data_IF_211315960113
#
_entry.id   IF_211315960113
#
_cell.length_a   1.000
_cell.length_b   1.000
_cell.length_c   1.000
_cell.angle_alpha   90.00
_cell.angle_beta   90.00
_cell.angle_gamma   90.00
#
_symmetry.space_group_name_H-M   'P 1'
#
loop_
_entity.id
_entity.type
_entity.pdbx_description
1 polymer ?
#
# COMPACT_ATOMS: atom_id res chain seq x y z
N UNK A 1 1.41 17.92 14.85
CA UNK A 1 0.34 17.14 14.01
C UNK A 1 1.37 15.40 13.66
N UNK A 2 0.77 14.56 14.45
CA UNK A 2 1.30 12.99 14.40
C UNK A 2 0.72 12.66 12.85
N UNK A 3 1.60 12.53 11.67
CA UNK A 3 1.26 12.33 10.42
C UNK A 3 2.47 10.99 10.33
N UNK A 4 2.81 10.51 11.04
CA UNK A 4 2.97 9.17 10.92
C UNK A 4 2.29 7.98 11.22
N UNK A 5 0.82 8.05 11.78
CA UNK A 5 -0.53 7.11 11.19
C UNK A 5 -0.50 7.23 10.01
N UNK A 6 -0.66 8.11 9.11
CA UNK A 6 -0.79 7.82 7.54
C UNK A 6 0.03 7.05 6.97
N UNK A 7 1.41 6.60 7.45
CA UNK A 7 3.07 6.12 6.85
C UNK A 7 2.29 5.14 5.68
N UNK A 8 1.55 4.32 5.88
CA UNK A 8 1.13 2.81 5.48
C UNK A 8 0.17 3.75 3.78
N UNK A 9 -0.52 4.56 4.13
CA UNK A 9 -1.24 4.96 3.23
C UNK A 9 -0.06 5.64 2.19
N UNK A 10 0.68 6.48 2.81
CA UNK A 10 1.52 7.11 1.89
C UNK A 10 2.35 6.78 1.08
N UNK A 11 3.20 5.35 1.81
CA UNK A 11 3.42 4.22 1.16
C UNK A 11 3.03 4.03 -0.46
N UNK A 12 1.90 3.13 -0.14
CA UNK A 12 0.70 2.84 -1.05
C UNK A 12 0.71 3.96 -2.19
N UNK A 13 0.73 4.93 -1.23
CA UNK A 13 -0.01 6.31 -2.38
C UNK A 13 1.26 6.30 -3.62
N UNK A 14 2.32 6.43 -2.78
CA UNK A 14 3.83 6.30 -3.55
C UNK A 14 4.23 5.61 -4.51
N UNK A 15 3.42 3.93 -4.46
CA UNK A 15 4.14 3.25 -4.99
C UNK A 15 3.16 2.75 -6.48
N UNK A 16 1.85 3.37 -5.98
CA UNK A 16 0.85 3.87 -7.09
C UNK A 16 1.06 4.60 -7.87
N UNK A 17 1.44 6.04 -7.43
CA UNK A 17 2.81 7.04 -8.57
C UNK A 17 3.60 6.44 -9.24
N UNK A 18 4.25 6.02 -8.40
CA UNK A 18 5.22 5.18 -9.17
C UNK A 18 5.41 4.25 -10.02
N UNK A 19 4.35 3.35 -10.01
CA UNK A 19 3.48 2.24 -11.35
C UNK A 19 2.74 3.30 -12.48
N UNK A 20 2.36 4.47 -12.37
CA UNK A 20 1.64 5.23 -13.22
C UNK A 20 2.91 5.79 -14.15
N UNK A 21 4.17 5.88 -13.51
CA UNK A 21 4.99 6.90 -13.89
C UNK A 21 5.78 5.86 -14.51
N UNK A 22 6.05 4.32 -13.98
CA UNK A 22 6.78 3.62 -15.01
C UNK A 22 6.03 3.62 -16.22
N UNK A 23 4.74 2.48 -15.83
CA UNK A 23 3.68 2.53 -17.75
C UNK A 23 4.09 3.61 -18.55
N UNK A 24 4.51 5.01 -18.38
CA UNK A 24 4.61 6.05 -19.48
C UNK A 24 6.07 4.87 -20.21
N UNK A 25 6.70 4.63 -19.92
CA UNK A 25 7.73 4.16 -20.81
C UNK A 25 8.24 3.14 -20.81
N UNK A 26 7.03 1.57 -20.56
CA UNK A 26 7.05 0.69 -20.51
C UNK A 26 6.19 0.09 -22.29
N UNK A 27 6.90 -0.79 -22.59
CA UNK A 27 6.46 -1.09 -23.88
C UNK A 27 5.34 -2.37 -23.67
N UNK A 28 4.12 -2.18 -24.30
CA UNK A 28 3.03 -3.09 -24.08
C UNK A 28 3.33 -4.10 -23.57
N UNK A 29 4.37 -5.20 -24.58
CA UNK A 29 4.31 -6.12 -24.20
C UNK A 29 5.23 -6.80 -22.47
N UNK A 30 5.46 -5.83 -21.62
CA UNK A 30 6.03 -5.62 -20.40
C UNK A 30 5.41 -5.47 -19.22
N UNK A 31 4.15 -4.87 -20.00
CA UNK A 31 3.03 -4.39 -18.81
C UNK A 31 2.33 -5.07 -17.65
N UNK A 32 2.63 -6.22 -17.87
CA UNK A 32 2.54 -7.47 -17.42
C UNK A 32 3.25 -7.52 -16.06
N UNK A 33 5.19 -7.34 -16.62
CA UNK A 33 5.74 -7.19 -14.89
C UNK A 33 5.26 -5.91 -13.88
N UNK A 34 4.75 -5.00 -14.89
CA UNK A 34 4.54 -4.17 -13.81
C UNK A 34 3.45 -4.18 -12.39
N UNK A 35 2.47 -5.47 -12.79
CA UNK A 35 1.65 -6.24 -11.75
C UNK A 35 2.46 -7.25 -10.81
N UNK A 36 3.63 -7.55 -11.28
CA UNK A 36 4.26 -8.27 -10.49
C UNK A 36 5.60 -7.14 -9.47
N UNK A 37 6.18 -5.95 -9.85
CA UNK A 37 6.61 -4.93 -9.56
C UNK A 37 5.38 -4.35 -8.21
N UNK A 38 4.13 -3.89 -9.03
CA UNK A 38 3.53 -3.78 -7.94
C UNK A 38 3.00 -4.90 -6.72
N UNK A 39 2.51 -5.78 -6.86
CA UNK A 39 1.90 -6.79 -5.66
C UNK A 39 3.29 -7.07 -4.89
N UNK A 40 4.50 -7.10 -5.30
CA UNK A 40 5.48 -7.18 -4.65
C UNK A 40 5.93 -6.03 -3.48
N UNK A 41 6.06 -4.68 -4.16
CA UNK A 41 6.00 -3.11 -3.29
C UNK A 41 4.72 -3.20 -2.44
N UNK A 42 3.29 -3.61 -2.50
CA UNK A 42 2.47 -4.29 -1.81
C UNK A 42 3.04 -5.24 -0.33
N UNK A 43 3.56 -6.34 -1.27
CA UNK A 43 4.25 -7.25 0.04
C UNK A 43 5.49 -6.72 0.84
N UNK A 44 5.76 -5.96 0.61
CA UNK A 44 6.89 -4.98 1.37
C UNK A 44 6.53 -4.45 2.12
N UNK A 45 4.75 -2.89 1.64
CA UNK A 45 4.61 -2.83 2.66
C UNK A 45 3.57 -3.48 3.80
N UNK A 46 3.28 -4.27 3.55
CA UNK A 46 2.49 -5.56 4.08
C UNK A 46 3.37 -5.91 5.85
N UNK A 47 4.65 -5.83 5.15
CA UNK A 47 5.79 -6.79 6.27
C UNK A 47 5.90 -5.53 6.62
N UNK A 48 6.29 -4.43 6.53
CA UNK A 48 6.39 -3.27 7.27
C UNK A 48 5.37 -2.82 8.41
N UNK A 49 3.85 -3.03 7.65
CA UNK A 49 3.04 -3.29 8.25
C UNK A 49 2.73 -3.75 9.78
N UNK A 50 3.05 -5.29 9.12
CA UNK A 50 3.21 -6.12 10.51
C UNK A 50 3.82 -5.81 11.66
N UNK A 51 5.24 -5.21 11.00
CA UNK A 51 6.39 -5.61 11.82
C UNK A 51 7.33 -3.73 12.59
N UNK A 52 8.06 -3.26 11.44
CA UNK A 52 8.60 -2.25 11.84
C UNK A 52 8.31 -0.68 11.96
N UNK A 53 6.93 -0.74 10.88
CA UNK A 53 5.87 -0.09 11.27
C UNK A 53 4.40 0.04 11.88
N UNK A 54 4.71 -1.46 12.75
CA UNK A 54 3.32 -1.87 13.99
C UNK A 54 2.74 -0.76 14.06
N UNK A 55 1.06 -0.91 13.85
CA UNK A 55 0.04 0.14 13.59
C UNK A 55 -0.20 0.85 15.09
N UNK A 56 0.23 2.08 15.13
CA UNK A 56 0.20 2.79 16.41
C UNK A 56 -1.49 3.44 16.51
N UNK A 57 -1.75 3.15 17.91
CA UNK A 57 -3.37 4.04 17.97
C UNK A 57 -3.10 5.56 18.10
N UNK A 58 -3.77 6.11 17.59
CA UNK A 58 -4.11 7.33 17.87
C UNK A 58 -4.99 8.10 16.82
N UNK A 59 -4.87 9.44 16.99
CA UNK A 59 -5.53 10.53 16.25
C UNK A 59 -4.78 11.52 15.63
N UNK A 60 -4.51 11.84 14.14
CA UNK A 60 -4.58 12.92 13.73
C UNK A 60 -5.51 13.87 12.96
N UNK A 61 -5.36 15.06 12.70
CA UNK A 61 -6.23 16.21 12.14
C UNK A 61 -6.86 16.29 12.87
N UNK A 62 -6.76 16.51 14.23
CA UNK A 62 -8.07 17.38 15.44
C UNK A 62 -8.87 16.88 15.40
N UNK A 63 -8.38 15.36 14.99
CA UNK A 63 -9.37 13.91 15.08
C UNK A 63 -10.42 13.43 14.12
N UNK A 64 -9.98 13.96 13.01
CA UNK A 64 -10.82 13.75 11.55
C UNK A 64 -10.15 12.42 11.01
N UNK A 65 -8.83 12.14 11.44
CA UNK A 65 -8.29 10.87 11.58
C UNK A 65 -8.38 9.92 13.00
N UNK A 66 -8.88 8.72 13.22
CA UNK A 66 -8.42 7.84 13.38
C UNK A 66 -7.99 6.36 13.52
N UNK A 67 -6.72 6.20 13.82
CA UNK A 67 -5.92 4.62 13.54
C UNK A 67 -6.28 4.17 15.04
N UNK A 68 -7.08 2.77 14.84
CA UNK A 68 -7.87 1.76 15.69
C UNK A 68 -7.27 0.85 15.45
N UNK A 69 -7.75 -0.66 16.12
CA UNK A 69 -7.57 -1.90 16.08
C UNK A 69 -8.51 -1.86 14.63
N UNK A 70 -9.74 -1.52 14.40
CA UNK A 70 -10.51 -1.22 13.01
C UNK A 70 -9.65 -1.13 12.20
N UNK A 71 -8.98 0.18 11.79
CA UNK A 71 -8.61 1.22 11.00
C UNK A 71 -7.56 0.48 10.40
N UNK A 72 -7.03 -0.54 11.41
CA UNK A 72 -5.68 -1.26 11.14
C UNK A 72 -5.94 -2.69 10.28
N UNK A 73 -7.15 -3.43 10.94
CA UNK A 73 -7.54 -4.35 10.16
C UNK A 73 -7.92 -4.27 8.63
N UNK A 74 -8.17 -3.25 8.71
CA UNK A 74 -9.02 -2.52 7.06
C UNK A 74 -7.72 -2.18 6.34
N UNK A 75 -6.72 -1.80 6.75
CA UNK A 75 -5.24 -1.62 5.89
C UNK A 75 -4.41 -2.90 5.95
N UNK A 76 -4.42 -3.48 6.52
CA UNK A 76 -3.94 -5.10 6.63
C UNK A 76 -5.13 -5.87 5.36
N UNK A 77 -6.19 -5.76 5.58
CA UNK A 77 -6.95 -6.31 4.48
C UNK A 77 -7.25 -5.77 2.83
N UNK A 78 -6.87 -4.33 2.88
CA UNK A 78 -6.41 -3.52 1.90
C UNK A 78 -5.16 -3.90 0.99
N UNK A 79 -4.51 -4.09 1.71
CA UNK A 79 -3.08 -4.86 1.13
C UNK A 79 -3.37 -6.41 0.80
N UNK A 80 -3.37 -7.53 1.59
CA UNK A 80 -3.99 -8.64 0.91
C UNK A 80 -4.92 -8.68 -0.20
N UNK A 81 -6.25 -7.72 -0.09
CA UNK A 81 -6.75 -8.18 -1.36
C UNK A 81 -6.05 -6.86 -2.65
N UNK A 82 -5.30 -6.37 -2.61
CA UNK A 82 -4.26 -5.66 -3.42
C UNK A 82 -3.66 -6.21 -3.92
N UNK A 83 -2.87 -6.96 -3.37
CA UNK A 83 -1.38 -8.24 -3.58
C UNK A 83 -2.36 -9.67 -4.63
N UNK A 84 -3.17 -10.18 -4.07
CA UNK A 84 -4.36 -11.08 -4.96
C UNK A 84 -4.85 -10.52 -6.21
N UNK A 85 -5.39 -9.37 -5.91
CA UNK A 85 -6.15 -9.07 -7.08
C UNK A 85 -4.91 -8.53 -8.28
N UNK A 86 -3.74 -8.38 -8.11
CA UNK A 86 -2.76 -8.20 -9.28
C UNK A 86 -2.28 -9.56 -9.10
N UNK A 87 -1.62 -10.71 -8.19
CA UNK A 87 -1.45 -11.52 -9.03
C UNK A 87 -2.48 -12.37 -10.03
N UNK A 88 -4.06 -12.23 -9.66
CA UNK A 88 -4.62 -12.43 -10.27
C UNK A 88 -4.91 -12.06 -11.60
N UNK A 89 -4.66 -10.78 -11.60
CA UNK A 89 -5.03 -9.80 -13.02
C UNK A 89 -3.40 -10.66 -13.78
N UNK A 90 -2.50 -10.72 -12.85
CA UNK A 90 -1.29 -11.01 -13.89
C UNK A 90 -0.80 -12.37 -14.01
N UNK A 91 -1.98 -13.60 -14.22
CA UNK A 91 -2.13 -14.34 -14.39
C UNK A 91 -2.56 -14.80 -15.70
#
# INVERSE_FOLDING_TARGET
MNSSLLIIEFLVALLGLGVLVADLWIAPSARRSLAYVAATGLLVILTFHAGGLAPADGTAFAGMFVADALSNFFKTLFLVCGIAMLLISAS
#
